data_IF_839220801859
#
_entry.id   IF_839220801859
#
_cell.length_a   1.000
_cell.length_b   1.000
_cell.length_c   1.000
_cell.angle_alpha   90.00
_cell.angle_beta   90.00
_cell.angle_gamma   90.00
#
_symmetry.space_group_name_H-M   'P 1'
#
loop_
_entity.id
_entity.type
_entity.pdbx_description
1 polymer ?
#
# COMPACT_ATOMS: atom_id res chain seq x y z
N UNK A 1 -2.87 1.27 -6.96
CA UNK A 1 -4.65 1.63 -6.22
C UNK A 1 -5.36 2.60 -6.59
N UNK A 2 -6.69 2.35 -6.51
CA UNK A 2 -7.48 3.99 -7.53
C UNK A 2 -7.65 4.40 -6.25
N UNK A 3 -7.43 5.34 -6.44
CA UNK A 3 -7.87 6.80 -5.48
C UNK A 3 -9.11 7.55 -6.33
N UNK A 4 -10.06 7.83 -5.66
CA UNK A 4 -10.98 8.80 -5.77
C UNK A 4 -11.29 9.65 -4.46
N UNK A 5 -10.95 11.27 -5.03
CA UNK A 5 -11.37 12.19 -3.72
C UNK A 5 -11.10 13.75 -4.17
N UNK A 6 -11.75 14.53 -3.73
CA UNK A 6 -12.21 16.04 -3.44
C UNK A 6 -10.42 16.46 -3.20
N UNK A 7 -9.79 17.44 -4.16
CA UNK A 7 -9.12 18.36 -3.90
C UNK A 7 -9.92 19.46 -3.86
N UNK A 8 -8.82 20.62 -3.16
CA UNK A 8 -9.12 21.87 -2.40
C UNK A 8 -7.95 22.50 -2.72
N UNK A 9 -8.18 23.61 -3.96
CA UNK A 9 -7.01 24.08 -4.32
C UNK A 9 -7.35 25.68 -4.18
N UNK A 10 -6.36 26.53 -3.74
CA UNK A 10 -6.38 27.95 -3.03
C UNK A 10 -5.33 28.62 -3.86
N UNK A 11 -5.57 29.62 -4.76
CA UNK A 11 -5.04 29.95 -5.78
C UNK A 11 -5.22 31.05 -6.62
N UNK A 12 -4.51 32.14 -7.08
CA UNK A 12 -5.04 33.44 -7.89
C UNK A 12 -4.73 32.94 -9.04
N UNK A 13 -4.84 31.90 -9.96
CA UNK A 13 -4.76 31.66 -11.06
C UNK A 13 -5.99 30.80 -11.79
N UNK A 14 -6.45 30.49 -12.87
CA UNK A 14 -7.42 29.94 -13.33
C UNK A 14 -8.03 28.51 -13.16
N UNK A 15 -6.72 27.94 -13.40
CA UNK A 15 -7.15 26.95 -13.70
C UNK A 15 -5.70 26.07 -13.05
N UNK A 16 -6.16 26.22 -11.38
CA UNK A 16 -4.50 25.86 -10.77
C UNK A 16 -4.06 23.90 -10.71
N UNK A 17 -5.26 23.13 -10.89
CA UNK A 17 -5.25 21.89 -11.57
C UNK A 17 -4.09 21.58 -12.02
N UNK A 18 -4.02 22.43 -13.59
CA UNK A 18 -2.96 22.54 -14.37
C UNK A 18 -1.50 22.52 -14.21
N UNK A 19 -1.19 23.16 -12.65
CA UNK A 19 0.29 23.51 -12.17
C UNK A 19 0.36 22.42 -11.33
N UNK A 20 0.02 21.37 -11.28
CA UNK A 20 0.21 19.95 -10.19
C UNK A 20 0.37 19.00 -11.23
N UNK A 21 1.46 18.17 -10.68
CA UNK A 21 1.91 16.97 -10.91
C UNK A 21 1.82 16.17 -9.87
N UNK A 22 0.88 14.97 -9.61
CA UNK A 22 1.13 13.76 -9.25
C UNK A 22 2.14 13.04 -10.04
N UNK A 23 3.12 12.41 -9.15
CA UNK A 23 4.58 12.03 -9.17
C UNK A 23 4.21 10.16 -8.96
N UNK A 24 3.23 9.73 -8.74
CA UNK A 24 3.31 8.59 -8.82
C UNK A 24 2.09 8.00 -9.28
N UNK A 25 1.16 8.64 -10.37
CA UNK A 25 0.47 8.16 -11.38
C UNK A 25 0.52 6.98 -11.74
N UNK A 26 0.36 5.84 -11.55
CA UNK A 26 0.42 4.77 -12.32
C UNK A 26 0.07 4.94 -13.76
N UNK A 27 1.75 5.09 -15.32
CA UNK A 27 1.39 5.26 -16.29
C UNK A 27 0.80 3.74 -16.76
N UNK A 28 0.26 3.16 -16.94
CA UNK A 28 0.03 1.70 -16.76
C UNK A 28 -1.48 1.59 -17.88
N UNK A 29 -2.53 2.66 -16.75
CA UNK A 29 -3.73 2.62 -16.89
C UNK A 29 -3.91 4.44 -17.19
N UNK A 30 -4.22 4.66 -18.35
CA UNK A 30 -4.67 6.33 -18.79
C UNK A 30 -5.77 7.14 -17.81
N UNK A 31 -5.75 6.73 -16.76
CA UNK A 31 -7.01 6.93 -15.80
C UNK A 31 -7.07 8.04 -14.89
N UNK A 32 -6.25 8.74 -15.17
CA UNK A 32 -6.27 10.34 -14.74
C UNK A 32 -7.77 11.53 -14.81
N UNK A 33 -8.18 11.30 -14.14
CA UNK A 33 -9.64 12.03 -14.97
C UNK A 33 -10.02 12.81 -13.64
N UNK A 34 -10.56 14.34 -14.06
CA UNK A 34 -10.85 15.28 -13.00
C UNK A 34 -12.08 16.46 -13.51
N UNK A 35 -12.39 16.86 -12.62
CA UNK A 35 -13.24 17.65 -12.99
C UNK A 35 -13.88 18.61 -11.95
N UNK A 36 -14.01 20.15 -12.34
CA UNK A 36 -13.95 20.83 -11.54
C UNK A 36 -15.46 21.08 -11.10
N UNK A 37 -15.76 20.79 -9.89
CA UNK A 37 -17.06 20.63 -9.39
C UNK A 37 -17.77 22.29 -8.57
N UNK A 38 -16.86 22.97 -8.07
CA UNK A 38 -17.12 24.59 -7.40
C UNK A 38 -16.19 25.01 -8.04
N UNK A 39 -16.80 26.47 -7.72
CA UNK A 39 -15.80 27.26 -7.40
C UNK A 39 -16.00 28.58 -6.27
N UNK A 40 -15.35 29.10 -5.59
CA UNK A 40 -15.69 29.92 -4.55
C UNK A 40 -14.45 31.27 -4.35
N UNK A 41 -14.93 32.35 -4.59
CA UNK A 41 -14.00 33.39 -4.90
C UNK A 41 -13.59 33.55 -2.77
N UNK A 42 -12.66 34.13 -2.94
CA UNK A 42 -11.98 34.27 -1.33
C UNK A 42 -12.02 36.08 -1.42
N UNK A 43 -11.50 35.93 0.00
CA UNK A 43 -10.56 37.28 -0.20
C UNK A 43 -9.17 37.32 -0.60
N UNK A 44 -8.63 38.88 -0.99
CA UNK A 44 -7.78 39.03 -1.62
C UNK A 44 -7.47 38.39 -3.10
N UNK A 45 -8.10 38.18 -4.06
CA UNK A 45 -8.02 37.87 -5.45
C UNK A 45 -7.90 36.44 -5.38
N UNK A 46 -7.72 35.38 -4.53
CA UNK A 46 -7.86 34.10 -4.18
C UNK A 46 -8.95 33.67 -4.72
N UNK A 47 -9.12 32.10 -5.38
CA UNK A 47 -10.08 31.01 -5.66
C UNK A 47 -10.07 29.68 -5.01
N UNK A 48 -10.79 29.75 -4.44
CA UNK A 48 -10.51 28.24 -3.76
C UNK A 48 -11.64 27.34 -5.26
N UNK A 49 -10.94 26.61 -5.66
CA UNK A 49 -11.38 25.60 -6.78
C UNK A 49 -11.41 24.41 -6.09
N UNK A 50 -12.22 23.41 -6.51
CA UNK A 50 -13.02 22.34 -5.87
C UNK A 50 -12.66 21.21 -7.04
N UNK A 51 -12.31 20.37 -7.30
CA UNK A 51 -11.69 19.16 -8.24
C UNK A 51 -12.22 17.47 -7.66
N UNK A 52 -12.69 17.31 -8.60
CA UNK A 52 -13.47 15.66 -8.09
C UNK A 52 -12.27 14.91 -9.03
N UNK A 53 -11.18 14.25 -8.68
CA UNK A 53 -10.33 13.27 -8.94
C UNK A 53 -10.31 12.11 -8.82
N UNK A 54 -9.96 11.00 -9.75
CA UNK A 54 -10.05 9.83 -10.12
C UNK A 54 -8.21 9.73 -10.92
N UNK A 55 -7.94 8.73 -10.17
CA UNK A 55 -6.82 8.82 -10.53
C UNK A 55 -6.16 7.09 -10.33
N UNK A 56 -5.45 6.49 -10.95
CA UNK A 56 -4.13 5.42 -10.62
C UNK A 56 -3.53 5.67 -9.87
N UNK A 57 -2.89 5.36 -8.83
CA UNK A 57 -1.61 5.27 -7.83
C UNK A 57 -0.68 4.16 -8.32
N UNK A 58 0.89 4.41 -8.55
CA UNK A 58 1.82 3.37 -7.98
C UNK A 58 2.13 3.35 -6.45
N UNK A 59 2.37 2.10 -6.24
CA UNK A 59 2.39 2.30 -4.78
C UNK A 59 3.85 0.64 -4.57
N UNK A 60 4.57 0.79 -3.39
CA UNK A 60 5.47 -0.20 -3.53
C UNK A 60 4.87 -0.94 -1.98
N UNK A 61 4.16 -2.68 -2.53
CA UNK A 61 3.51 -3.19 -1.55
C UNK A 61 4.34 -4.02 -0.33
N UNK A 62 4.38 -3.76 1.23
CA UNK A 62 5.05 -3.80 2.26
C UNK A 62 4.28 -5.75 2.30
N UNK A 63 4.96 -6.77 2.10
CA UNK A 63 4.34 -8.13 1.97
C UNK A 63 4.74 -8.83 2.89
N UNK A 64 6.53 -8.74 3.26
CA UNK A 64 7.36 -9.52 4.40
C UNK A 64 6.46 -10.18 5.54
N UNK A 65 6.00 -9.02 6.02
CA UNK A 65 5.64 -9.47 6.89
C UNK A 65 4.35 -9.99 7.37
N UNK A 66 2.94 -10.42 6.26
CA UNK A 66 1.79 -10.96 5.34
C UNK A 66 2.30 -12.47 6.58
N UNK A 67 0.93 -12.34 7.71
CA UNK A 67 -0.56 -11.43 7.21
C UNK A 67 -0.42 -10.36 7.99
N UNK A 68 0.31 -9.98 9.04
CA UNK A 68 0.56 -8.72 9.55
C UNK A 68 0.84 -7.70 9.25
N UNK A 69 1.04 -7.83 7.96
CA UNK A 69 1.79 -6.68 6.96
C UNK A 69 0.82 -5.23 7.04
N UNK A 70 1.40 -3.89 6.79
CA UNK A 70 0.87 -2.90 6.73
C UNK A 70 1.16 -2.01 5.11
N UNK A 71 0.35 -1.33 5.02
CA UNK A 71 0.37 -0.81 3.38
C UNK A 71 0.68 0.82 3.78
N UNK A 72 1.29 1.43 2.87
CA UNK A 72 1.55 3.23 3.00
C UNK A 72 1.03 3.34 1.67
N UNK A 73 -0.12 4.00 1.77
CA UNK A 73 -0.60 4.68 0.26
C UNK A 73 -0.63 6.00 0.39
N UNK A 74 -0.36 6.66 -0.78
CA UNK A 74 0.15 8.11 -0.51
C UNK A 74 0.16 8.62 -1.58
N UNK A 75 -0.81 9.84 -1.88
CA UNK A 75 -0.55 10.93 -3.10
C UNK A 75 0.75 11.39 -3.31
N UNK A 76 1.61 11.60 -4.13
CA UNK A 76 2.76 12.51 -4.42
C UNK A 76 2.43 13.73 -5.09
N UNK A 77 2.26 14.93 -4.86
CA UNK A 77 2.29 16.01 -5.96
C UNK A 77 3.29 17.10 -5.59
N UNK A 78 3.82 17.78 -6.82
CA UNK A 78 4.46 18.97 -6.89
C UNK A 78 3.73 19.94 -8.01
N UNK A 79 4.16 20.92 -7.95
CA UNK A 79 3.91 21.95 -8.81
C UNK A 79 4.92 22.00 -10.03
N UNK A 80 4.31 22.66 -11.21
CA UNK A 80 5.44 21.94 -12.72
C UNK A 80 6.59 23.36 -12.89
N UNK A 81 5.89 24.71 -12.25
CA UNK A 81 7.02 25.50 -11.99
C UNK A 81 7.00 26.28 -10.85
N UNK A 82 8.22 25.23 -10.07
CA UNK A 82 8.88 25.31 -8.60
C UNK A 82 9.33 26.22 -8.16
N UNK A 83 9.78 27.62 -9.57
CA UNK A 83 10.38 28.71 -8.92
C UNK A 83 9.15 30.12 -8.83
N UNK A 84 7.52 29.49 -9.50
CA UNK A 84 6.96 30.83 -9.42
C UNK A 84 5.70 30.16 -8.36
N UNK A 85 5.36 28.92 -7.97
CA UNK A 85 4.86 28.54 -7.17
C UNK A 85 5.34 27.64 -5.81
N UNK A 86 4.56 27.40 -4.86
CA UNK A 86 4.91 26.77 -4.04
C UNK A 86 3.65 26.00 -3.31
N UNK A 87 3.21 24.95 -3.36
CA UNK A 87 2.16 24.00 -2.70
C UNK A 87 2.38 23.92 -1.32
N UNK A 88 2.00 24.34 -0.55
CA UNK A 88 1.39 24.38 1.06
C UNK A 88 0.20 23.80 1.14
N UNK A 89 0.23 22.38 2.24
CA UNK A 89 -0.69 21.64 2.44
C UNK A 89 -1.61 22.50 3.58
N UNK A 90 -2.70 22.38 3.60
CA UNK A 90 -3.77 23.31 4.39
C UNK A 90 -4.36 21.92 5.49
N UNK A 91 -3.98 21.71 6.51
CA UNK A 91 -4.62 20.83 7.71
C UNK A 91 -6.33 20.96 7.25
N UNK A 92 -6.15 19.69 6.74
CA UNK A 92 -7.62 19.25 6.52
C UNK A 92 -7.83 17.82 7.16
N UNK A 93 -9.80 17.54 7.23
CA UNK A 93 -9.79 15.99 7.54
C UNK A 93 -9.72 15.16 6.13
N UNK A 94 -8.25 14.41 6.63
CA UNK A 94 -7.88 13.66 5.35
C UNK A 94 -8.68 12.32 4.68
N UNK A 95 -9.82 12.29 6.00
CA UNK A 95 -10.68 10.83 5.80
C UNK A 95 -12.04 10.99 6.25
N UNK A 96 -13.10 10.41 5.10
CA UNK A 96 -13.94 10.70 5.42
C UNK A 96 -14.57 9.96 6.89
N UNK A 97 -15.49 10.17 7.25
CA UNK A 97 -16.09 9.58 8.36
C UNK A 97 -16.85 7.74 7.95
N UNK A 98 -17.18 7.47 6.84
CA UNK A 98 -17.54 6.78 5.94
C UNK A 98 -16.17 5.71 5.53
N UNK A 99 -14.98 5.89 5.60
CA UNK A 99 -13.87 5.56 5.29
C UNK A 99 -13.67 3.77 5.09
N UNK A 100 -14.22 3.16 4.98
CA UNK A 100 -13.84 1.35 4.96
C UNK A 100 -13.25 0.99 3.94
N UNK A 101 -12.17 0.19 4.36
CA UNK A 101 -11.14 -0.46 2.98
C UNK A 101 -11.15 -1.66 3.60
N UNK A 102 -12.18 -2.31 3.15
CA UNK A 102 -12.14 -4.25 3.18
C UNK A 102 -11.00 -4.80 3.28
N UNK A 103 -11.09 -5.66 5.19
CA UNK A 103 -9.76 -6.61 4.68
C UNK A 103 -8.43 -5.08 5.54
N UNK A 104 -8.78 -4.03 5.79
CA UNK A 104 -7.92 -3.23 6.47
C UNK A 104 -8.28 -2.08 7.61
N UNK A 105 -7.56 -1.68 8.33
CA UNK A 105 -7.64 -1.03 9.09
C UNK A 105 -6.83 0.41 8.82
N UNK A 106 -7.95 1.72 9.00
CA UNK A 106 -6.69 2.71 9.20
C UNK A 106 -6.21 2.97 9.94
N UNK A 107 -5.23 3.03 10.47
CA UNK A 107 -4.05 3.37 11.52
C UNK A 107 -3.97 4.82 11.38
N UNK A 108 -3.57 5.57 10.57
CA UNK A 108 -2.63 6.87 10.39
C UNK A 108 -3.56 7.72 9.05
N UNK A 109 -3.73 8.85 9.24
CA UNK A 109 -3.58 9.57 7.99
C UNK A 109 -2.74 10.37 8.16
N UNK A 110 -1.80 10.47 7.24
CA UNK A 110 -0.81 12.00 7.20
C UNK A 110 -0.47 12.84 5.94
N UNK A 111 -0.41 14.16 6.26
CA UNK A 111 -0.14 15.24 4.88
C UNK A 111 1.47 15.73 5.43
N UNK A 112 2.16 16.45 4.83
CA UNK A 112 3.74 17.00 4.86
C UNK A 112 4.09 16.91 3.46
N UNK A 113 5.20 17.75 3.25
CA UNK A 113 6.03 17.80 2.52
C UNK A 113 7.29 17.60 2.91
N UNK A 114 7.76 16.64 1.84
CA UNK A 114 9.12 16.25 1.33
C UNK A 114 9.53 17.00 0.14
N UNK A 115 10.91 17.54 1.03
CA UNK A 115 12.43 18.18 0.26
C UNK A 115 13.09 17.00 -0.60
N UNK A 116 13.07 17.25 -1.58
CA UNK A 116 13.90 16.56 -2.51
C UNK A 116 15.00 17.18 -3.30
N UNK A 117 16.24 16.93 -3.37
CA UNK A 117 17.52 17.33 -3.53
C UNK A 117 17.76 16.73 -4.73
N UNK A 118 17.71 17.95 -5.96
CA UNK A 118 17.97 17.38 -7.20
C UNK A 118 19.34 17.59 -7.43
N UNK A 119 20.29 17.08 -7.99
CA UNK A 119 21.73 17.20 -8.13
C UNK A 119 21.76 17.65 -9.92
N UNK A 120 21.29 19.31 -10.40
CA UNK A 120 21.53 19.14 -12.10
C UNK A 120 22.81 19.54 -12.58
N UNK A 121 23.13 19.19 -13.60
CA UNK A 121 24.49 19.34 -14.41
C UNK A 121 23.96 20.71 -15.27
N UNK A 122 24.52 21.38 -15.43
CA UNK A 122 24.06 22.90 -16.66
C UNK A 122 25.07 22.90 -17.03
N UNK A 123 25.34 22.95 -18.49
CA UNK A 123 26.38 23.24 -19.56
C UNK A 123 27.45 22.61 -19.44
N UNK A 124 28.41 22.98 -20.45
CA UNK A 124 29.56 21.77 -21.00
C UNK A 124 30.59 21.95 -19.95
N UNK A 125 30.59 22.67 -18.77
CA UNK A 125 31.42 22.99 -17.79
C UNK A 125 31.08 22.44 -16.40
N UNK A 126 29.87 21.19 -16.71
CA UNK A 126 29.25 20.26 -15.96
C UNK A 126 29.22 21.15 -14.27
N UNK A 127 28.44 22.48 -14.29
CA UNK A 127 28.43 23.27 -13.15
C UNK A 127 27.27 22.82 -12.28
N UNK A 128 27.78 22.03 -10.92
CA UNK A 128 26.46 21.47 -10.40
C UNK A 128 25.93 22.55 -9.45
N UNK A 129 24.44 22.82 -9.90
CA UNK A 129 23.32 23.34 -9.70
C UNK A 129 22.70 22.43 -8.50
N UNK A 130 21.91 22.78 -7.39
CA UNK A 130 21.46 22.16 -6.64
C UNK A 130 19.73 22.36 -6.78
N UNK A 131 19.13 21.85 -7.26
CA UNK A 131 17.26 21.83 -7.16
C UNK A 131 16.74 21.48 -5.93
N UNK A 132 15.94 22.42 -5.02
CA UNK A 132 15.17 22.33 -3.90
C UNK A 132 13.97 22.01 -4.41
N UNK A 133 13.24 20.67 -4.92
CA UNK A 133 11.61 20.27 -5.39
C UNK A 133 10.62 20.17 -3.83
N UNK A 134 9.97 20.35 -3.51
CA UNK A 134 8.99 20.54 -2.50
C UNK A 134 7.87 19.28 -3.30
N UNK A 135 7.72 18.43 -2.75
CA UNK A 135 6.74 17.22 -3.00
C UNK A 135 5.52 17.12 -1.57
N UNK A 136 4.55 17.79 -2.04
CA UNK A 136 3.49 17.36 -1.09
C UNK A 136 3.70 15.75 -1.43
N UNK A 137 2.98 15.02 0.20
CA UNK A 137 2.81 13.90 0.38
C UNK A 137 1.16 13.57 1.17
N UNK A 138 0.29 13.49 0.90
CA UNK A 138 -0.93 13.31 1.68
C UNK A 138 -1.66 11.54 1.16
N UNK A 139 -1.42 10.43 2.71
CA UNK A 139 -1.61 9.53 2.39
C UNK A 139 -1.97 8.46 3.63
N UNK A 140 -2.02 7.22 3.63
CA UNK A 140 -2.63 6.71 4.49
C UNK A 140 -1.92 5.39 5.28
N UNK A 141 -2.24 5.10 5.95
CA UNK A 141 -1.57 3.88 6.58
C UNK A 141 -2.27 2.99 7.13
N UNK A 142 -2.50 1.97 6.71
CA UNK A 142 -3.30 0.72 6.49
C UNK A 142 -2.83 -0.75 6.78
N UNK A 143 -3.03 -1.19 7.96
CA UNK A 143 -3.14 -2.32 8.70
C UNK A 143 -4.13 -3.38 8.42
N UNK A 144 -3.58 -4.48 7.84
CA UNK A 144 -4.41 -5.52 7.71
C UNK A 144 -5.24 -6.52 8.87
N UNK A 145 -6.36 -6.63 8.64
CA UNK A 145 -7.57 -7.38 9.66
C UNK A 145 -7.09 -8.59 9.54
N UNK A 146 -6.08 -9.33 10.11
CA UNK A 146 -5.39 -10.38 10.04
C UNK A 146 -6.25 -11.25 10.71
N UNK A 147 -7.26 -11.65 11.49
CA UNK A 147 -8.16 -12.60 11.96
C UNK A 147 -8.48 -13.44 11.06
N UNK A 148 -9.13 -13.33 9.90
CA UNK A 148 -10.09 -14.26 9.49
C UNK A 148 -8.87 -15.05 8.97
N UNK A 149 -7.53 -14.21 8.17
CA UNK A 149 -6.55 -15.00 7.58
C UNK A 149 -5.41 -15.65 8.42
N UNK A 150 -5.54 -15.57 9.96
CA UNK A 150 -4.78 -16.38 10.78
C UNK A 150 -5.66 -17.69 10.82
N UNK A 151 -6.92 -17.34 11.08
CA UNK A 151 -7.90 -18.42 11.38
C UNK A 151 -8.16 -19.38 10.08
N UNK A 152 -8.14 -18.96 8.79
CA UNK A 152 -7.72 -19.93 7.63
C UNK A 152 -6.93 -20.89 7.17
N UNK A 153 -5.93 -20.21 8.52
CA UNK A 153 -4.09 -20.88 8.34
C UNK A 153 -4.49 -21.40 8.93
N UNK A 154 -4.44 -20.88 10.12
CA UNK A 154 -3.73 -21.45 11.80
C UNK A 154 -4.57 -22.50 12.02
N UNK A 155 -6.09 -22.74 12.04
CA UNK A 155 -6.74 -23.88 12.29
C UNK A 155 -6.64 -25.31 11.58
N UNK A 156 -6.20 -24.81 10.31
CA UNK A 156 -6.06 -26.65 9.52
C UNK A 156 -4.65 -26.77 9.53
N UNK A 157 -3.54 -26.12 9.98
CA UNK A 157 -2.20 -26.03 9.77
C UNK A 157 -2.32 -26.54 11.89
N UNK A 158 -2.97 -26.12 12.75
CA UNK A 158 -2.69 -26.85 14.44
C UNK A 158 -3.42 -28.27 14.13
N UNK A 159 -4.28 -28.59 13.02
CA UNK A 159 -4.89 -30.32 13.11
C UNK A 159 -3.49 -31.04 12.10
N UNK A 160 -2.97 -30.15 11.45
CA UNK A 160 -1.62 -31.28 10.82
C UNK A 160 -0.41 -31.65 11.83
N UNK A 161 -0.26 -30.06 12.38
CA UNK A 161 0.32 -30.69 13.59
C UNK A 161 -0.04 -31.87 14.62
N UNK A 162 -1.15 -31.29 15.28
CA UNK A 162 -1.67 -32.64 16.08
C UNK A 162 -1.64 -34.15 15.51
N UNK A 163 -1.99 -34.12 13.93
CA UNK A 163 -1.80 -35.63 12.89
C UNK A 163 -0.36 -36.39 13.30
N UNK A 164 0.74 -34.81 13.04
CA UNK A 164 2.22 -35.27 13.22
C UNK A 164 2.52 -35.98 14.04
N UNK A 165 2.05 -35.36 15.13
CA UNK A 165 2.04 -35.68 16.97
C UNK A 165 1.45 -37.16 16.59
N UNK A 166 0.04 -36.97 16.57
CA UNK A 166 -0.50 -38.43 17.16
C UNK A 166 0.09 -39.14 16.41
N UNK A 167 1.09 -39.56 15.42
CA UNK A 167 1.72 -40.47 14.59
C UNK A 167 2.90 -41.47 15.23
N UNK A 168 3.24 -40.06 16.10
CA UNK A 168 4.39 -40.84 17.27
C UNK A 168 4.09 -41.52 18.27
N UNK A 169 2.78 -42.08 18.59
CA UNK A 169 2.23 -42.75 19.45
C UNK A 169 1.73 -44.18 18.98
N UNK A 170 1.71 -44.71 17.87
CA UNK A 170 1.63 -45.38 16.85
C UNK A 170 2.34 -46.54 16.78
N UNK A 171 1.95 -47.51 17.86
CA UNK A 171 2.86 -48.39 18.01
C UNK A 171 3.40 -48.98 16.90
N UNK A 172 4.72 -49.47 16.72
CA UNK A 172 5.83 -50.31 15.88
C UNK A 172 5.22 -51.63 14.44
N UNK A 173 3.76 -51.95 15.73
CA UNK A 173 3.11 -53.27 14.68
C UNK A 173 2.59 -52.56 13.58
N UNK A 174 1.90 -51.10 13.79
CA UNK A 174 1.11 -50.55 13.15
C UNK A 174 1.79 -49.43 12.21
N UNK A 175 3.58 -49.60 12.16
CA UNK A 175 4.12 -48.79 11.27
C UNK A 175 3.45 -48.29 9.97
N UNK A 176 2.61 -49.38 9.23
CA UNK A 176 1.86 -49.01 7.94
C UNK A 176 1.30 -47.64 8.20
N UNK A 177 0.55 -47.66 9.23
CA UNK A 177 -0.34 -46.28 9.87
C UNK A 177 -0.12 -45.28 9.76
N UNK A 178 1.07 -45.39 10.58
CA UNK A 178 1.89 -44.02 10.73
C UNK A 178 2.48 -43.51 9.60
N UNK A 179 2.97 -44.08 8.93
CA UNK A 179 3.31 -43.60 7.81
C UNK A 179 2.30 -43.09 6.54
N UNK A 180 1.25 -43.86 6.54
CA UNK A 180 -0.13 -43.45 5.43
C UNK A 180 -0.81 -41.88 6.23
N UNK A 181 -0.48 -41.88 7.68
CA UNK A 181 -1.09 -40.41 8.20
C UNK A 181 -0.12 -39.25 7.55
N UNK A 182 1.40 -39.56 7.91
CA UNK A 182 2.34 -38.11 7.29
C UNK A 182 2.32 -38.52 6.03
N UNK A 183 2.28 -39.16 5.42
CA UNK A 183 2.33 -39.04 3.86
C UNK A 183 0.93 -38.15 3.33
N UNK A 184 -0.33 -38.46 4.14
CA UNK A 184 -1.42 -37.76 3.65
C UNK A 184 -1.49 -36.41 4.48
N UNK A 185 -1.00 -36.17 5.60
CA UNK A 185 -0.72 -34.62 6.21
C UNK A 185 0.48 -33.78 5.71
N UNK A 186 1.52 -34.55 5.02
CA UNK A 186 2.27 -34.00 3.86
C UNK A 186 1.78 -33.45 3.04
N UNK A 187 0.98 -34.14 2.39
CA UNK A 187 0.22 -33.57 1.30
C UNK A 187 -1.15 -32.73 1.41
N UNK A 188 -1.54 -32.75 2.62
CA UNK A 188 -2.35 -31.79 3.44
C UNK A 188 -2.04 -30.22 3.24
N UNK A 189 -0.32 -30.27 3.87
CA UNK A 189 0.77 -29.21 4.21
C UNK A 189 0.66 -28.73 2.71
N UNK A 190 1.13 -29.26 1.86
CA UNK A 190 1.34 -28.95 0.55
C UNK A 190 -0.05 -27.88 -0.11
N UNK A 191 -0.84 -28.72 0.29
CA UNK A 191 -2.61 -28.26 -0.85
C UNK A 191 -2.98 -27.09 -0.05
N UNK A 192 -2.72 -26.86 1.67
CA UNK A 192 -2.71 -25.63 1.86
C UNK A 192 -2.15 -24.89 1.94
N UNK A 193 -1.00 -24.79 1.50
CA UNK A 193 0.29 -24.15 1.33
C UNK A 193 0.14 -22.97 0.15
N UNK A 194 -0.57 -24.14 -1.06
CA UNK A 194 -0.69 -23.54 -2.11
C UNK A 194 -1.84 -22.79 -2.37
N UNK A 195 -3.20 -22.92 -1.28
CA UNK A 195 -4.41 -22.43 -1.02
C UNK A 195 -4.74 -20.72 -0.30
N UNK A 196 -2.89 -20.62 0.07
CA UNK A 196 -3.01 -19.05 0.94
C UNK A 196 -2.82 -18.27 -0.84
N UNK A 197 -3.18 -17.33 -0.32
CA UNK A 197 -3.53 -16.32 -1.51
C UNK A 197 -2.25 -15.44 -0.86
N UNK A 198 -0.93 -15.10 -1.74
CA UNK A 198 -0.15 -14.39 -0.93
C UNK A 198 -0.29 -12.83 -1.93
N UNK A 199 0.14 -12.22 -1.04
CA UNK A 199 0.08 -10.24 -1.74
C UNK A 199 1.27 -10.59 -3.20
N UNK A 200 1.15 -9.76 -4.02
CA UNK A 200 2.39 -9.32 -4.52
C UNK A 200 2.93 -8.21 -4.20
N UNK A 201 4.27 -7.81 -4.68
CA UNK A 201 5.19 -8.91 -4.86
C UNK A 201 5.70 -10.15 -4.43
N UNK A 202 5.56 -11.22 -5.14
CA UNK A 202 5.94 -12.50 -4.45
C UNK A 202 7.46 -12.51 -3.82
N UNK A 203 7.23 -12.26 -2.57
CA UNK A 203 8.42 -12.38 -1.48
C UNK A 203 7.64 -13.57 -0.45
N UNK A 204 8.88 -13.76 0.40
CA UNK A 204 9.16 -14.46 1.18
C UNK A 204 8.65 -14.16 2.34
N UNK A 205 7.36 -14.66 2.92
CA UNK A 205 6.49 -14.18 3.94
C UNK A 205 6.34 -15.03 5.04
N UNK A 206 6.07 -14.45 6.26
CA UNK A 206 5.95 -15.17 7.63
C UNK A 206 5.59 -16.04 7.21
N UNK A 207 4.27 -16.53 6.44
CA UNK A 207 3.55 -18.22 6.32
C UNK A 207 4.61 -19.19 5.84
N UNK A 208 5.59 -18.72 4.92
CA UNK A 208 6.30 -19.36 4.20
C UNK A 208 6.86 -19.68 4.96
N UNK A 209 7.87 -19.19 5.83
CA UNK A 209 8.91 -19.53 6.97
C UNK A 209 7.89 -20.36 8.00
N UNK A 210 6.81 -20.11 8.17
CA UNK A 210 6.07 -21.41 9.21
C UNK A 210 6.03 -22.67 8.57
N UNK A 211 5.34 -22.48 7.15
CA UNK A 211 5.61 -23.55 6.22
C UNK A 211 6.71 -24.33 6.43
N UNK A 212 7.82 -23.32 5.90
CA UNK A 212 9.07 -24.48 6.10
C UNK A 212 9.74 -24.96 7.24
N UNK A 213 9.34 -24.83 8.47
CA UNK A 213 9.44 -25.14 9.35
C UNK A 213 8.79 -26.32 9.98
N UNK A 214 7.66 -26.54 9.65
CA UNK A 214 6.53 -27.59 9.65
C UNK A 214 7.08 -28.46 8.91
N UNK A 215 8.03 -28.34 7.30
CA UNK A 215 8.44 -29.62 6.69
C UNK A 215 9.85 -29.81 7.38
N UNK A 216 10.63 -29.39 8.27
CA UNK A 216 11.47 -29.72 9.30
C UNK A 216 11.59 -31.00 10.49
N UNK A 217 10.21 -30.17 10.71
CA UNK A 217 9.71 -31.46 12.09
C UNK A 217 9.52 -33.15 11.71
#
# INVERSE_FOLDING_TARGET
WTAEFYLDIIANIDDPINEIIFNNISSANDKFTYKLVCQKNEDNDYVTSRYHVVANFDFLPFADNFPFDWQNLYIASTVKNSGEYILQPIPSELVDKDFDVNEWYLEEAFSGIKFKKNNLYKGTNLQKTVQITNENRVGWILRRKNTATLLKIGIPLFFLIFLVYYSTFIGYEDAHRSVSILTTTFLSAIALYFSVEKPEPKKMTIVDLIFVWFYLI
#
